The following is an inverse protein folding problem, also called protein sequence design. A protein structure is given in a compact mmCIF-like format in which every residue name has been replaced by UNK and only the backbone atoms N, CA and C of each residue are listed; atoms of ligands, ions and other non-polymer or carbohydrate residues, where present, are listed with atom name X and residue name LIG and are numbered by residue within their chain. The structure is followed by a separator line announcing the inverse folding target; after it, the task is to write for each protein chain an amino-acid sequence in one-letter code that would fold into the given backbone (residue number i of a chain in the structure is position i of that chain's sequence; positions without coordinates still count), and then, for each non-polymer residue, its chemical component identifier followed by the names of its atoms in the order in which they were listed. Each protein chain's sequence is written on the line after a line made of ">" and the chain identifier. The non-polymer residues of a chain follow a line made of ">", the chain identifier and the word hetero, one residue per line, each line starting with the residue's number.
data_IF_184893638197
#
_entry.id   IF_184893638197
#
_cell.length_a   1.000
_cell.length_b   1.000
_cell.length_c   1.000
_cell.angle_alpha   90.00
_cell.angle_beta   90.00
_cell.angle_gamma   90.00
#
_symmetry.space_group_name_H-M   'P 1'
#
loop_
_entity.id
_entity.type
_entity.pdbx_description
1 polymer ?
#
# COMPACT_ATOMS: atom_id res chain seq x y z
N UNK A 1 -9.51 43.31 -33.17
CA UNK A 1 -10.73 42.77 -32.41
C UNK A 1 -10.88 41.13 -32.37
N UNK A 2 -10.19 40.61 -33.44
CA UNK A 2 -10.10 39.16 -33.05
C UNK A 2 -8.62 38.89 -31.91
N UNK A 3 -7.50 39.79 -32.22
CA UNK A 3 -6.63 39.29 -31.09
C UNK A 3 -7.04 39.16 -30.14
N UNK A 4 -8.23 40.22 -29.28
CA UNK A 4 -8.54 40.51 -27.95
C UNK A 4 -9.28 39.28 -27.42
N UNK A 5 -10.48 38.30 -28.66
CA UNK A 5 -11.00 37.17 -28.35
C UNK A 5 -10.16 36.17 -28.42
N UNK A 6 -8.77 35.94 -29.06
CA UNK A 6 -8.22 34.96 -29.20
C UNK A 6 -7.14 34.79 -27.61
N UNK A 7 -6.78 36.24 -27.00
CA UNK A 7 -5.82 36.43 -25.97
C UNK A 7 -7.27 35.55 -24.65
N UNK A 8 -8.12 36.48 -24.61
CA UNK A 8 -9.31 35.79 -23.74
C UNK A 8 -9.69 34.65 -23.69
N UNK A 9 -9.64 33.85 -24.88
CA UNK A 9 -9.72 32.29 -25.18
C UNK A 9 -8.76 31.95 -24.72
N UNK A 10 -7.57 32.12 -24.65
CA UNK A 10 -6.41 31.37 -24.21
C UNK A 10 -5.84 31.20 -22.77
N UNK A 11 -6.18 32.37 -22.50
CA UNK A 11 -6.37 32.72 -21.18
C UNK A 11 -7.68 31.81 -19.98
N UNK A 12 -8.50 31.86 -20.97
CA UNK A 12 -10.12 30.90 -20.32
C UNK A 12 -9.62 29.58 -20.21
N UNK A 13 -8.69 29.30 -21.65
CA UNK A 13 -8.40 27.66 -21.94
C UNK A 13 -7.05 27.64 -20.80
N UNK A 14 -6.19 28.42 -20.61
CA UNK A 14 -4.82 27.93 -19.41
C UNK A 14 -6.12 28.03 -18.32
N UNK A 15 -6.55 28.95 -18.05
CA UNK A 15 -7.52 28.88 -16.51
C UNK A 15 -8.60 27.71 -16.50
N UNK A 16 -8.99 27.84 -17.17
CA UNK A 16 -9.96 26.09 -17.62
C UNK A 16 -9.26 25.02 -17.19
N UNK A 17 -7.39 24.82 -17.77
CA UNK A 17 -6.83 23.65 -17.68
C UNK A 17 -6.04 23.68 -16.47
N UNK A 18 -5.48 24.77 -15.50
CA UNK A 18 -5.25 24.99 -14.33
C UNK A 18 -6.70 24.74 -13.29
N UNK A 19 -7.29 25.11 -13.64
CA UNK A 19 -8.54 24.44 -12.74
C UNK A 19 -8.81 23.17 -12.67
N UNK A 20 -8.91 22.34 -13.76
CA UNK A 20 -9.17 20.73 -14.20
C UNK A 20 -7.94 20.17 -13.50
N UNK A 21 -6.29 21.16 -13.66
CA UNK A 21 -5.25 20.83 -12.88
C UNK A 21 -5.49 20.63 -11.31
N UNK A 22 -5.66 21.47 -10.95
CA UNK A 22 -6.33 21.71 -9.17
C UNK A 22 -7.25 20.79 -8.65
N UNK A 23 -8.49 20.52 -9.66
CA UNK A 23 -9.28 19.05 -9.83
C UNK A 23 -8.42 17.91 -9.46
N UNK A 24 -7.38 17.48 -10.29
CA UNK A 24 -7.08 16.29 -10.19
C UNK A 24 -6.15 16.04 -9.27
N UNK A 25 -5.35 17.46 -8.46
CA UNK A 25 -4.52 17.72 -6.97
C UNK A 25 -5.60 17.99 -6.14
N UNK A 26 -6.77 17.92 -5.76
CA UNK A 26 -7.76 17.71 -4.55
C UNK A 26 -7.98 16.63 -4.07
N UNK A 27 -7.35 16.04 -2.94
CA UNK A 27 -7.08 14.88 -2.22
C UNK A 27 -9.10 14.17 -1.91
N UNK A 28 -9.15 13.27 -2.01
CA UNK A 28 -10.48 12.91 -2.33
C UNK A 28 -11.25 13.11 -0.84
N UNK A 29 -11.94 14.14 -0.59
CA UNK A 29 -12.05 14.55 0.94
C UNK A 29 -12.93 13.47 1.53
N UNK A 30 -12.86 13.04 2.39
CA UNK A 30 -13.61 12.63 3.18
C UNK A 30 -15.34 13.01 3.28
N UNK A 31 -15.71 13.57 2.55
CA UNK A 31 -16.77 14.66 2.97
C UNK A 31 -18.18 13.97 1.78
N UNK A 32 -17.95 13.32 0.53
CA UNK A 32 -18.32 12.24 -0.08
C UNK A 32 -18.68 11.41 0.46
N UNK A 33 -18.66 11.24 1.79
CA UNK A 33 -19.10 9.79 2.91
C UNK A 33 -20.49 10.26 3.16
N UNK A 34 -20.56 11.49 3.46
CA UNK A 34 -21.94 12.14 4.68
C UNK A 34 -23.52 12.73 3.60
N UNK A 35 -23.10 12.86 2.39
CA UNK A 35 -24.29 12.75 1.39
C UNK A 35 -25.18 11.68 1.21
N UNK A 36 -24.80 10.49 1.08
CA UNK A 36 -25.72 8.97 1.11
C UNK A 36 -26.50 9.38 2.27
N UNK A 37 -27.22 10.53 3.13
CA UNK A 37 -28.41 10.33 3.66
C UNK A 37 -29.66 10.99 3.72
N UNK A 38 -29.40 11.59 1.93
CA UNK A 38 -30.87 11.91 1.73
C UNK A 38 -31.52 11.96 0.44
N UNK A 39 -31.83 10.38 0.29
CA UNK A 39 -32.92 9.91 -0.86
C UNK A 39 -33.76 9.02 -0.16
N UNK A 40 -34.62 9.01 0.63
CA UNK A 40 -36.37 9.05 -0.17
C UNK A 40 -36.26 7.72 -0.25
N UNK A 41 -36.86 7.31 1.22
CA UNK A 41 -38.25 6.44 1.41
C UNK A 41 -38.64 4.69 0.24
N UNK A 42 -39.48 4.63 1.22
CA UNK A 42 -40.49 3.09 0.65
C UNK A 42 -39.20 1.51 0.49
N UNK A 43 -39.43 1.23 1.88
CA UNK A 43 -40.14 -0.33 1.91
C UNK A 43 -39.16 -1.45 1.28
N UNK A 44 -38.26 -1.33 0.14
CA UNK A 44 -37.27 -2.11 -0.35
C UNK A 44 -36.03 -2.14 0.40
N UNK A 45 -35.08 -2.95 0.37
CA UNK A 45 -33.55 -3.52 0.47
C UNK A 45 -33.15 -3.11 1.46
N UNK A 46 -33.19 -4.16 3.00
CA UNK A 46 -32.17 -4.31 3.33
C UNK A 46 -30.81 -4.79 2.98
N UNK A 47 -31.18 -5.01 1.57
CA UNK A 47 -29.57 -5.24 0.83
C UNK A 47 -28.43 -4.58 1.04
N UNK A 48 -28.82 -2.58 0.81
CA UNK A 48 -27.50 -1.82 0.71
C UNK A 48 -26.47 -1.87 1.70
N UNK A 49 -27.21 -2.01 3.08
CA UNK A 49 -26.79 -2.40 4.36
C UNK A 49 -25.70 -2.86 4.20
N UNK A 50 -26.51 -4.23 4.46
CA UNK A 50 -25.92 -5.63 4.48
C UNK A 50 -24.31 -5.61 3.18
N UNK A 51 -24.91 -4.94 2.18
CA UNK A 51 -23.62 -5.22 0.85
C UNK A 51 -22.58 -4.19 1.77
N UNK A 52 -22.89 -3.18 1.94
CA UNK A 52 -21.83 -1.96 2.77
C UNK A 52 -21.12 -2.89 3.93
N UNK A 53 -21.97 -2.98 4.47
CA UNK A 53 -21.24 -4.04 5.88
C UNK A 53 -20.21 -4.96 5.53
N UNK A 54 -20.31 -5.93 4.60
CA UNK A 54 -19.72 -6.83 3.68
C UNK A 54 -18.66 -6.28 3.07
N UNK A 55 -18.69 -5.07 2.77
CA UNK A 55 -17.61 -4.52 1.89
C UNK A 55 -16.01 -3.49 2.90
N UNK A 56 -17.40 -3.52 3.90
CA UNK A 56 -16.58 -3.22 5.36
C UNK A 56 -15.69 -3.78 6.04
N UNK A 57 -16.08 -4.76 5.99
CA UNK A 57 -15.17 -6.03 6.44
C UNK A 57 -14.39 -6.59 5.64
N UNK A 58 -14.85 -6.47 4.74
CA UNK A 58 -13.78 -7.01 3.36
C UNK A 58 -12.52 -6.51 3.29
N UNK A 59 -12.86 -4.83 3.47
CA UNK A 59 -11.83 -3.39 3.71
C UNK A 59 -11.07 -3.67 4.96
N UNK A 60 -11.70 -4.34 6.30
CA UNK A 60 -10.93 -4.14 7.12
C UNK A 60 -10.14 -5.32 7.13
N UNK A 61 -10.22 -6.51 6.77
CA UNK A 61 -9.60 -7.28 6.49
C UNK A 61 -8.51 -7.69 6.05
N UNK A 62 -8.94 -6.94 4.50
CA UNK A 62 -7.52 -6.70 3.63
C UNK A 62 -6.94 -5.58 3.83
N UNK A 63 -7.11 -4.57 4.75
CA UNK A 63 -6.30 -3.79 5.05
C UNK A 63 -5.46 -4.25 6.33
N UNK A 64 -5.80 -5.38 6.64
CA UNK A 64 -5.19 -6.21 8.63
C UNK A 64 -3.70 -7.13 7.78
N UNK A 65 -4.66 -8.07 6.62
CA UNK A 65 -3.47 -8.45 5.82
C UNK A 65 -2.38 -8.26 5.17
N UNK A 66 -2.88 -6.67 4.57
CA UNK A 66 -1.77 -5.69 4.12
C UNK A 66 -0.54 -5.98 5.36
N UNK A 67 -0.76 -5.43 6.28
CA UNK A 67 -0.32 -4.56 7.23
C UNK A 67 1.00 -6.30 8.19
N UNK A 68 0.48 -7.65 7.65
CA UNK A 68 1.34 -8.63 8.22
C UNK A 68 2.42 -8.62 7.57
N UNK A 69 2.54 -8.07 5.82
CA UNK A 69 3.67 -8.49 5.34
C UNK A 69 4.62 -7.29 5.89
N UNK A 70 4.75 -6.32 6.44
CA UNK A 70 5.11 -5.28 7.05
C UNK A 70 5.78 -5.49 8.48
N UNK A 71 5.32 -6.60 9.22
CA UNK A 71 4.96 -6.96 11.14
C UNK A 71 6.00 -8.10 10.86
N UNK A 72 5.96 -9.30 9.52
CA UNK A 72 7.07 -10.41 9.35
C UNK A 72 8.35 -10.34 9.60
N UNK A 73 8.68 -9.30 8.85
CA UNK A 73 10.44 -9.25 8.91
C UNK A 73 10.74 -8.62 10.48
N UNK A 74 10.13 -8.01 10.96
CA UNK A 74 10.15 -7.70 12.34
C UNK A 74 10.11 -8.84 13.24
N UNK A 75 9.33 -9.47 13.11
CA UNK A 75 9.04 -10.69 14.12
C UNK A 75 9.89 -11.42 13.95
N UNK A 76 10.56 -12.25 12.54
CA UNK A 76 11.46 -12.94 12.27
C UNK A 76 12.54 -12.41 12.61
N UNK A 77 13.05 -11.29 12.75
CA UNK A 77 14.45 -10.77 13.15
C UNK A 77 14.41 -10.74 14.35
N UNK A 78 13.40 -10.30 15.38
CA UNK A 78 13.30 -10.51 16.77
C UNK A 78 14.10 -12.33 17.00
N UNK A 79 13.39 -13.48 16.74
CA UNK A 79 13.45 -15.01 16.62
C UNK A 79 14.68 -14.93 16.47
N UNK A 80 15.67 -14.53 15.12
CA UNK A 80 16.96 -15.23 14.91
C UNK A 80 17.81 -14.40 15.65
N UNK A 81 17.64 -12.99 16.83
CA UNK A 81 18.30 -12.68 17.95
C UNK A 81 17.79 -13.61 18.73
N UNK A 82 16.97 -13.99 19.45
CA UNK A 82 16.61 -14.58 20.55
C UNK A 82 17.62 -16.06 20.28
N UNK A 83 17.02 -16.84 19.15
CA UNK A 83 18.10 -18.23 18.61
C UNK A 83 19.77 -18.17 18.95
N UNK A 84 20.14 -16.94 18.35
CA UNK A 84 21.32 -16.56 17.90
C UNK A 84 21.68 -16.33 19.15
N UNK A 85 21.10 -15.49 20.38
CA UNK A 85 21.85 -16.04 21.71
C UNK A 85 21.68 -17.52 22.38
N UNK A 86 21.27 -18.45 21.98
CA UNK A 86 20.95 -19.91 22.67
C UNK A 86 19.87 -20.07 23.21
N UNK A 87 18.77 -19.21 22.68
CA UNK A 87 17.69 -19.77 23.07
C UNK A 87 17.00 -21.00 22.43
N UNK A 88 16.11 -21.26 22.91
CA UNK A 88 15.03 -22.77 22.64
C UNK A 88 14.33 -21.77 21.24
N UNK A 89 14.06 -22.52 19.87
CA UNK A 89 12.88 -21.86 18.84
C UNK A 89 11.40 -21.70 19.61
N UNK A 90 11.00 -22.55 20.61
CA UNK A 90 9.81 -21.90 21.77
C UNK A 90 9.81 -21.44 22.59
N UNK A 91 10.98 -20.98 23.08
CA UNK A 91 11.13 -20.04 24.06
C UNK A 91 11.12 -18.54 23.29
N UNK A 92 11.63 -18.35 22.36
CA UNK A 92 11.69 -17.34 21.27
C UNK A 92 10.97 -17.07 20.53
N UNK A 93 10.04 -17.90 20.32
CA UNK A 93 8.55 -17.70 19.93
C UNK A 93 7.46 -17.10 20.70
N UNK A 94 7.48 -17.77 22.26
CA UNK A 94 6.67 -17.21 23.32
C UNK A 94 7.30 -15.56 23.36
N UNK A 95 8.14 -15.34 23.58
CA UNK A 95 8.85 -13.71 23.72
C UNK A 95 8.41 -12.69 22.60
N UNK A 96 8.49 -13.42 22.00
CA UNK A 96 7.86 -12.76 20.31
C UNK A 96 6.39 -12.53 20.51
N UNK A 97 5.89 -13.89 20.75
CA UNK A 97 4.44 -13.31 20.60
C UNK A 97 3.81 -12.78 21.71
N UNK A 98 4.27 -12.50 22.99
CA UNK A 98 3.83 -11.64 24.07
C UNK A 98 3.84 -10.54 24.14
N UNK A 99 5.40 -10.23 23.26
CA UNK A 99 5.57 -8.80 23.12
C UNK A 99 5.15 -8.27 21.87
N UNK A 100 5.19 -8.46 20.99
CA UNK A 100 4.72 -7.94 19.75
C UNK A 100 3.28 -8.01 19.71
N UNK A 101 3.06 -6.85 19.05
CA UNK A 101 2.05 -6.41 18.50
C UNK A 101 1.02 -6.27 16.99
N UNK A 102 0.47 -7.13 16.61
CA UNK A 102 -0.03 -7.10 14.98
C UNK A 102 -0.78 -8.49 14.80
N UNK A 103 -1.08 -8.39 13.64
CA UNK A 103 -2.15 -9.67 12.80
C UNK A 103 -0.93 -10.69 13.51
N UNK A 104 -0.22 -10.59 12.36
CA UNK A 104 1.24 -12.22 13.20
C UNK A 104 0.98 -12.50 14.02
N UNK A 105 1.54 -11.88 15.32
CA UNK A 105 1.81 -11.76 16.46
C UNK A 105 0.78 -12.33 16.85
N UNK A 106 -0.35 -12.56 16.89
CA UNK A 106 -1.61 -12.88 17.72
C UNK A 106 -1.67 -14.23 16.72
N UNK A 107 -1.41 -14.64 15.60
CA UNK A 107 -1.45 -15.95 15.44
C UNK A 107 -0.26 -16.58 15.97
N UNK A 108 0.50 -16.10 16.22
CA UNK A 108 1.77 -16.59 16.73
C UNK A 108 1.49 -17.25 18.06
N UNK A 109 0.47 -15.88 19.16
CA UNK A 109 0.36 -16.59 19.94
C UNK A 109 -1.04 -17.88 20.04
N UNK A 110 -1.61 -17.89 19.13
CA UNK A 110 -2.84 -19.19 19.04
C UNK A 110 -1.99 -20.41 18.90
N UNK A 111 -0.81 -20.37 17.79
CA UNK A 111 0.10 -21.16 17.88
C UNK A 111 0.77 -21.85 19.01
N UNK A 112 1.26 -20.75 19.88
CA UNK A 112 2.09 -21.18 20.67
C UNK A 112 1.17 -21.31 21.88
N UNK A 113 0.42 -21.27 22.22
CA UNK A 113 -1.33 -21.90 23.21
C UNK A 113 -1.35 -23.14 22.95
N UNK A 114 -1.87 -23.39 21.36
CA UNK A 114 -1.25 -24.97 21.03
C UNK A 114 -0.26 -25.83 21.51
N UNK A 115 0.81 -24.99 21.26
CA UNK A 115 2.04 -26.21 21.45
C UNK A 115 2.05 -25.80 22.91
N UNK A 116 1.86 -25.46 23.72
CA UNK A 116 1.65 -25.39 24.96
C UNK A 116 0.71 -26.25 25.95
N UNK A 117 -0.20 -27.03 25.28
CA UNK A 117 -1.53 -27.40 24.78
C UNK A 117 -1.25 -28.87 24.89
N UNK A 118 0.22 -29.09 24.17
CA UNK A 118 0.99 -30.30 23.56
C UNK A 118 0.61 -30.88 22.15
N UNK A 119 0.39 -29.59 21.15
CA UNK A 119 0.39 -29.58 20.02
C UNK A 119 1.69 -30.25 19.35
N UNK A 120 2.19 -30.70 18.12
CA UNK A 120 2.87 -30.78 17.67
C UNK A 120 3.51 -29.10 16.80
N UNK A 121 4.58 -29.21 16.41
CA UNK A 121 5.18 -27.93 15.94
C UNK A 121 4.80 -27.99 14.65
N UNK A 122 5.34 -28.83 13.37
CA UNK A 122 4.82 -29.53 12.26
C UNK A 122 3.62 -28.52 11.81
N UNK A 123 2.11 -29.69 12.82
CA UNK A 123 1.13 -29.17 12.55
C UNK A 123 0.82 -27.73 13.10
N UNK A 124 1.26 -26.83 14.13
CA UNK A 124 0.94 -25.77 14.15
C UNK A 124 1.27 -24.72 13.21
N UNK A 125 3.11 -25.01 12.71
CA UNK A 125 3.40 -24.24 11.54
C UNK A 125 2.44 -24.13 10.43
N UNK A 126 1.94 -25.51 9.90
CA UNK A 126 0.85 -25.45 9.09
C UNK A 126 -0.24 -25.10 8.54
N UNK A 127 -0.85 -25.08 10.29
CA UNK A 127 -2.10 -24.47 10.76
C UNK A 127 -2.00 -23.06 10.59
N UNK A 128 -0.51 -22.42 11.34
CA UNK A 128 -0.40 -21.33 11.27
C UNK A 128 -0.26 -20.72 9.57
N UNK A 129 0.12 -21.24 8.86
CA UNK A 129 0.24 -21.33 7.13
C UNK A 129 -1.20 -21.03 6.68
N UNK A 130 -2.17 -21.83 6.88
CA UNK A 130 -3.68 -21.84 6.58
C UNK A 130 -4.83 -21.20 6.83
N UNK A 131 -4.36 -20.10 8.31
CA UNK A 131 -4.70 -19.13 9.16
C UNK A 131 -4.85 -17.95 8.47
N UNK A 132 -3.28 -17.67 8.44
CA UNK A 132 -2.91 -16.54 7.42
C UNK A 132 -1.81 -17.02 6.00
N UNK A 133 -2.82 -17.23 5.01
CA UNK A 133 -2.69 -17.32 3.78
C UNK A 133 -1.69 -16.26 3.07
N UNK A 134 -0.26 -15.92 3.56
CA UNK A 134 0.57 -14.70 3.11
C UNK A 134 1.73 -15.97 2.56
N UNK A 135 1.92 -15.83 1.22
CA UNK A 135 3.08 -15.96 0.58
C UNK A 135 4.87 -16.12 1.38
N UNK A 136 4.83 -15.02 1.70
CA UNK A 136 5.94 -14.99 2.46
C UNK A 136 6.27 -15.73 4.18
N UNK A 137 4.77 -16.28 4.87
CA UNK A 137 4.71 -16.48 6.25
C UNK A 137 4.30 -18.19 5.74
N UNK A 138 4.19 -18.63 4.80
CA UNK A 138 4.11 -19.68 4.07
C UNK A 138 5.70 -20.25 3.82
N UNK A 139 6.26 -19.76 3.35
CA UNK A 139 7.15 -20.37 3.14
C UNK A 139 8.63 -20.45 4.05
N UNK A 140 8.39 -19.13 4.97
CA UNK A 140 8.72 -19.57 6.29
C UNK A 140 8.75 -20.34 6.98
N UNK A 141 7.25 -20.74 7.21
CA UNK A 141 6.75 -22.48 7.78
C UNK A 141 7.45 -23.02 7.11
N UNK A 142 7.29 -23.67 5.90
CA UNK A 142 8.36 -24.60 5.30
C UNK A 142 9.42 -24.67 5.26
N UNK A 143 10.47 -23.29 5.46
CA UNK A 143 11.65 -23.49 5.11
C UNK A 143 11.98 -23.45 7.02
N UNK A 144 11.76 -23.55 8.29
CA UNK A 144 11.18 -23.90 9.40
C UNK A 144 11.01 -25.17 9.55
N UNK A 145 10.04 -26.19 9.29
CA UNK A 145 9.75 -27.41 9.22
C UNK A 145 11.03 -28.08 8.64
N UNK A 146 11.45 -27.77 7.28
CA UNK A 146 12.67 -28.71 6.88
C UNK A 146 13.85 -28.38 7.64
N UNK A 147 14.43 -26.81 7.91
CA UNK A 147 15.16 -26.97 8.85
C UNK A 147 15.32 -27.90 10.10
N UNK A 148 14.39 -27.53 10.81
CA UNK A 148 14.25 -28.65 12.14
C UNK A 148 14.27 -29.84 12.02
N UNK A 149 13.85 -30.90 10.76
CA UNK A 149 14.45 -31.68 10.16
C UNK A 149 15.77 -31.95 9.91
N UNK A 150 16.36 -31.16 9.47
CA UNK A 150 17.93 -31.03 8.41
C UNK A 150 19.18 -30.77 10.13
N UNK A 151 18.36 -29.69 11.22
CA UNK A 151 19.50 -29.74 11.69
C UNK A 151 20.23 -28.31 11.49
N UNK A 152 19.58 -27.62 10.45
CA UNK A 152 19.98 -26.60 9.74
C UNK A 152 20.31 -25.47 10.42
N UNK A 153 21.33 -24.10 10.73
CA UNK A 153 20.97 -23.08 11.49
C UNK A 153 19.83 -22.51 11.48
N UNK A 154 19.15 -22.43 12.25
CA UNK A 154 18.04 -21.61 12.14
C UNK A 154 17.48 -19.95 12.73
N UNK A 155 19.04 -19.68 13.41
CA UNK A 155 19.32 -18.25 12.97
C UNK A 155 19.67 -17.29 11.78
N UNK A 156 20.48 -18.53 10.88
CA UNK A 156 21.00 -18.09 9.49
C UNK A 156 20.03 -17.88 8.64
N UNK A 157 19.00 -19.07 8.70
CA UNK A 157 17.21 -18.69 7.74
C UNK A 157 16.46 -17.83 7.89
N UNK A 158 16.72 -17.83 9.33
CA UNK A 158 15.89 -16.81 9.97
C UNK A 158 15.90 -15.46 9.25
N UNK A 159 17.18 -14.86 9.53
CA UNK A 159 17.98 -13.21 9.08
C UNK A 159 17.57 -13.42 7.65
N UNK A 160 18.14 -14.56 6.83
CA UNK A 160 18.09 -14.54 5.34
C UNK A 160 16.65 -14.57 4.53
N UNK A 161 15.64 -15.35 5.46
CA UNK A 161 14.37 -14.73 5.18
C UNK A 161 13.53 -13.51 5.79
N UNK A 162 14.00 -12.58 6.79
CA UNK A 162 13.84 -11.91 7.33
C UNK A 162 14.16 -10.65 5.94
N UNK A 163 15.59 -10.93 5.77
CA UNK A 163 16.12 -9.78 4.39
C UNK A 163 15.80 -9.74 3.01
N UNK A 164 15.16 -11.13 2.68
CA UNK A 164 14.56 -11.39 1.72
C UNK A 164 13.11 -11.14 1.61
N UNK A 165 12.23 -10.60 2.65
CA UNK A 165 11.13 -10.19 2.94
C UNK A 165 11.32 -8.89 2.26
N UNK A 166 12.23 -7.99 3.30
CA UNK A 166 12.57 -6.52 3.57
C UNK A 166 12.94 -6.28 1.87
N UNK A 167 13.76 -6.93 1.01
CA UNK A 167 13.85 -6.19 -0.24
C UNK A 167 12.66 -6.62 -0.92
N UNK A 168 12.03 -7.51 -0.73
CA UNK A 168 10.70 -7.77 -1.59
C UNK A 168 9.72 -6.05 -1.79
N UNK A 169 9.76 -5.85 -0.06
CA UNK A 169 8.81 -4.69 0.40
C UNK A 169 9.42 -3.11 -0.58
N UNK A 170 10.73 -3.40 -0.47
CA UNK A 170 11.53 -2.39 -0.77
C UNK A 170 11.29 -2.39 -2.42
N UNK A 171 11.73 -3.32 -3.11
CA UNK A 171 10.89 -3.28 -4.39
C UNK A 171 9.57 -3.45 -4.63
N UNK A 172 8.66 -3.37 -3.95
CA UNK A 172 6.87 -3.29 -4.08
C UNK A 172 6.88 -1.92 -3.87
N UNK A 173 8.02 -1.04 -3.22
CA UNK A 173 8.04 0.56 -2.86
C UNK A 173 7.58 0.95 -4.00
N UNK A 174 9.38 0.49 -4.75
CA UNK A 174 9.81 1.33 -5.76
C UNK A 174 9.04 1.13 -7.06
N UNK A 175 8.60 0.00 -7.31
CA UNK A 175 7.07 -0.36 -7.99
C UNK A 175 6.22 0.86 -7.88
N UNK A 176 5.81 1.33 -6.66
CA UNK A 176 4.52 1.95 -6.67
C UNK A 176 4.78 3.11 -7.02
N UNK A 177 6.43 3.81 -6.78
CA UNK A 177 6.99 5.05 -7.00
C UNK A 177 7.03 4.95 -8.25
N UNK A 178 7.26 4.12 -9.09
CA UNK A 178 7.21 4.19 -10.69
C UNK A 178 6.26 4.16 -11.11
N UNK A 179 5.29 3.93 -10.64
CA UNK A 179 3.79 4.27 -11.32
C UNK A 179 3.92 5.69 -11.24
N UNK A 180 3.88 6.62 -10.74
CA UNK A 180 4.21 8.01 -10.26
C UNK A 180 4.55 8.85 -11.65
N UNK A 181 6.18 7.45 -11.83
CA UNK A 181 6.57 8.52 -12.82
C UNK A 181 5.72 8.87 -13.63
N UNK A 182 5.44 8.23 -14.75
CA UNK A 182 4.23 8.31 -15.68
C UNK A 182 3.50 9.43 -15.54
N UNK A 183 2.57 10.05 -14.16
CA UNK A 183 1.66 11.11 -13.79
C UNK A 183 2.80 12.55 -13.91
N UNK A 184 3.98 12.29 -13.73
CA UNK A 184 4.87 13.41 -13.47
C UNK A 184 5.16 13.83 -15.38
N UNK A 185 5.07 13.13 -16.50
CA UNK A 185 5.27 13.46 -17.90
C UNK A 185 4.24 14.00 -18.13
N UNK A 186 2.99 13.90 -17.18
CA UNK A 186 1.55 14.84 -17.89
C UNK A 186 2.01 16.49 -17.86
N UNK A 187 2.16 16.82 -16.21
CA UNK A 187 2.35 17.90 -16.20
C UNK A 187 3.39 18.89 -17.21
N UNK A 188 4.23 18.26 -17.66
CA UNK A 188 5.14 18.81 -18.44
C UNK A 188 5.28 18.70 -19.48
N UNK A 189 4.17 18.05 -20.22
CA UNK A 189 3.95 18.30 -21.27
C UNK A 189 2.93 19.15 -21.77
N UNK A 190 1.91 19.15 -21.09
CA UNK A 190 0.83 20.31 -20.61
C UNK A 190 1.25 21.53 -20.31
N UNK A 191 2.00 21.79 -19.89
CA UNK A 191 2.49 23.21 -18.91
C UNK A 191 3.71 23.92 -19.66
N UNK A 192 4.52 23.10 -20.40
CA UNK A 192 5.71 23.51 -20.65
C UNK A 192 5.58 24.17 -22.42
N UNK A 193 4.84 23.00 -23.01
CA UNK A 193 4.75 23.47 -24.34
C UNK A 193 3.29 24.70 -24.48
N UNK A 194 2.70 24.75 -24.05
CA UNK A 194 2.06 25.92 -24.09
C UNK A 194 2.52 27.54 -23.57
N UNK A 195 3.35 26.97 -22.50
CA UNK A 195 4.13 28.56 -22.16
C UNK A 195 5.54 28.63 -23.21
N UNK A 196 6.01 27.85 -23.93
CA UNK A 196 7.02 28.24 -24.53
C UNK A 196 6.38 28.61 -26.03
N UNK A 197 5.53 28.03 -26.73
CA UNK A 197 5.00 28.04 -27.81
C UNK A 197 4.69 29.94 -27.55
N UNK A 198 3.47 30.14 -26.45
CA UNK A 198 2.74 31.41 -26.12
C UNK A 198 4.24 32.63 -25.87
N UNK A 199 5.42 32.16 -25.45
CA UNK A 199 6.82 33.10 -25.50
C UNK A 199 7.72 33.42 -27.08
N UNK A 200 7.26 32.37 -27.73
CA UNK A 200 7.71 32.11 -28.96
C UNK A 200 6.86 33.34 -30.05
N UNK A 201 5.25 33.15 -29.61
CA UNK A 201 4.74 33.81 -30.59
C UNK A 201 4.41 35.25 -30.37
N UNK A 202 4.90 35.67 -28.69
CA UNK A 202 4.46 36.93 -28.17
C UNK A 202 5.43 38.44 -28.95
N UNK A 203 6.40 38.35 -29.15
CA UNK A 203 7.29 38.85 -30.09
C UNK A 203 6.81 38.98 -31.27
N UNK A 204 6.67 38.16 -32.13
CA UNK A 204 6.05 38.42 -33.57
C UNK A 204 5.32 39.12 -33.49
N UNK A 205 3.70 38.97 -32.89
CA UNK A 205 2.66 39.63 -32.81
C UNK A 205 2.71 40.74 -32.61
N UNK A 206 3.88 41.14 -31.51
CA UNK A 206 3.95 42.27 -31.15
C UNK A 206 4.96 43.17 -31.99
N UNK A 207 5.83 42.53 -32.75
CA UNK A 207 6.01 43.76 -33.88
C UNK A 207 5.19 43.69 -35.28
N UNK A 208 3.87 43.03 -35.36
CA UNK A 208 3.36 43.13 -36.47
C UNK A 208 2.26 44.14 -36.27
N UNK A 209 1.93 44.60 -35.07
CA UNK A 209 1.46 45.61 -34.47
C UNK A 209 2.05 47.16 -34.77
N UNK A 210 2.90 47.27 -35.47
CA UNK A 210 3.57 48.08 -36.33
C UNK A 210 2.42 48.83 -36.78
N UNK A 211 1.46 50.33 -36.31
CA UNK A 211 1.11 51.51 -36.42
C UNK A 211 -0.23 50.76 -37.81
N UNK A 212 -1.19 50.17 -37.77
CA UNK A 212 -2.40 50.31 -38.68
C UNK A 212 -3.26 51.77 -37.87
N UNK A 213 -2.70 52.54 -38.69
CA UNK A 213 -3.56 54.48 -38.62
C UNK A 213 -5.13 53.85 -38.58
#
# INVERSE_FOLDING_TARGET
>A
MIESIFFGFALSLGAWSLKSYLRTLQPVSLLDRITVSAASNSKSLNLGNYINELIGLRRKTSKKQASALYELPDLINLLAVGIAAGESLHSSLSFVSSRASGLVAEEFRIAMRALDLGSSLDRELTALAERLPQAQLMELCNKLMISLKRGTSLSDLLTEQSQSIRTEIQIQRIKQAGKNETRMMVPLVFLILPVTVLFAVFPSLSLLNIKII
#
